data_IF_980759727049
#
_entry.id   IF_980759727049
#
_cell.length_a   1.000
_cell.length_b   1.000
_cell.length_c   1.000
_cell.angle_alpha   90.00
_cell.angle_beta   90.00
_cell.angle_gamma   90.00
#
_symmetry.space_group_name_H-M   'P 1'
#
loop_
_entity.id
_entity.type
_entity.pdbx_description
1 polymer ?
#
# COMPACT_ATOMS: atom_id res chain seq x y z
N UNK A 1 -10.41 12.17 10.02
CA UNK A 1 -10.24 11.44 8.66
C UNK A 1 -8.74 11.98 8.51
N UNK A 2 -8.04 11.00 7.45
CA UNK A 2 -6.85 11.37 6.85
C UNK A 2 -6.69 12.59 5.95
N UNK A 3 -6.43 13.34 6.39
CA UNK A 3 -5.73 14.49 5.25
C UNK A 3 -5.34 14.13 3.86
N UNK A 4 -4.43 13.19 3.97
CA UNK A 4 -3.88 12.43 3.00
C UNK A 4 -5.12 11.14 2.28
N UNK A 5 -5.69 11.46 1.12
CA UNK A 5 -5.71 10.38 0.13
C UNK A 5 -4.65 9.58 -0.41
N UNK A 6 -4.76 8.34 -0.25
CA UNK A 6 -3.86 7.19 -1.09
C UNK A 6 -4.37 6.67 -1.99
N UNK A 7 -4.17 6.19 -3.28
CA UNK A 7 -4.53 5.27 -4.17
C UNK A 7 -4.21 4.09 -3.35
N UNK A 8 -5.03 2.80 -3.14
CA UNK A 8 -5.18 2.11 -3.22
C UNK A 8 -4.31 0.56 -3.48
N UNK A 9 -3.62 0.98 -4.82
CA UNK A 9 -2.80 -0.34 -5.18
C UNK A 9 -1.69 0.41 -5.04
N UNK A 10 -1.33 1.62 -4.15
CA UNK A 10 -0.04 1.63 -3.36
C UNK A 10 -0.12 0.59 -2.27
N UNK A 11 -1.10 0.08 -1.31
CA UNK A 11 -1.25 -0.78 -0.64
C UNK A 11 -0.97 -2.43 -0.65
N UNK A 12 -0.47 -2.70 -1.86
CA UNK A 12 -0.18 -3.69 -2.62
C UNK A 12 1.33 -4.27 -2.56
N UNK A 13 1.78 -5.70 -2.45
CA UNK A 13 2.85 -5.75 -2.14
C UNK A 13 2.93 -6.88 -3.90
N UNK A 14 3.34 -5.70 -4.85
CA UNK A 14 3.05 -5.74 -6.20
C UNK A 14 4.25 -6.90 -6.44
N UNK A 15 5.89 -6.91 -5.50
CA UNK A 15 6.62 -8.33 -5.43
C UNK A 15 6.77 -9.84 -5.00
N UNK A 16 5.57 -9.36 -4.12
CA UNK A 16 4.79 -10.92 -3.52
C UNK A 16 4.74 -11.83 -4.39
N UNK A 17 4.67 -13.17 -3.99
CA UNK A 17 4.63 -14.24 -4.75
C UNK A 17 3.34 -14.65 -5.18
N UNK A 18 2.11 -14.06 -4.09
CA UNK A 18 0.78 -13.92 -4.57
C UNK A 18 0.10 -13.37 -5.69
N UNK A 19 0.86 -11.80 -5.24
CA UNK A 19 0.37 -11.02 -6.49
C UNK A 19 0.79 -11.80 -7.68
N UNK A 20 2.22 -12.05 -8.30
CA UNK A 20 2.34 -12.15 -8.68
C UNK A 20 2.20 -13.73 -9.50
N UNK A 21 1.62 -14.61 -8.79
CA UNK A 21 1.10 -15.60 -9.40
C UNK A 21 -0.16 -15.66 -9.56
N UNK A 22 -1.63 -14.63 -8.80
CA UNK A 22 -2.80 -14.66 -9.56
C UNK A 22 -2.76 -13.36 -10.79
N UNK A 23 -2.22 -12.92 -10.91
CA UNK A 23 -1.63 -11.72 -12.63
C UNK A 23 -2.46 -10.29 -11.87
N UNK A 24 -2.21 -10.13 -11.09
CA UNK A 24 -3.14 -9.24 -10.13
C UNK A 24 -3.01 -7.30 -10.48
N UNK A 25 -1.46 -7.65 -11.00
CA UNK A 25 -1.38 -6.35 -11.84
C UNK A 25 -2.11 -6.12 -12.78
N UNK A 26 -3.03 -6.95 -13.58
CA UNK A 26 -3.65 -6.13 -14.94
C UNK A 26 -5.11 -6.20 -13.90
N UNK A 27 -5.09 -6.83 -13.29
CA UNK A 27 -6.91 -6.98 -12.39
C UNK A 27 -7.06 -5.68 -11.47
N UNK A 28 -5.93 -5.64 -10.85
CA UNK A 28 -6.44 -4.06 -9.50
C UNK A 28 -6.65 -3.34 -10.59
N UNK A 29 -6.05 -2.74 -11.78
CA UNK A 29 -6.79 -1.35 -12.72
C UNK A 29 -8.44 -1.34 -12.62
N UNK A 30 -8.57 -2.56 -12.79
CA UNK A 30 -10.21 -2.14 -13.27
C UNK A 30 -11.34 -3.23 -12.17
N UNK A 31 -10.48 -2.86 -10.99
CA UNK A 31 -11.06 -3.43 -9.79
C UNK A 31 -11.73 -2.30 -8.82
N UNK A 32 -13.03 -1.63 -8.19
CA UNK A 32 -13.88 -0.63 -7.89
C UNK A 32 -12.35 -0.52 -6.10
N UNK A 33 -12.71 0.12 -5.68
CA UNK A 33 -11.96 0.61 -4.28
C UNK A 33 -12.41 -0.20 -2.99
N UNK A 34 -13.78 -0.76 -3.17
CA UNK A 34 -14.67 -1.66 -2.16
C UNK A 34 -14.13 -2.69 -2.53
N UNK A 35 -13.67 -3.32 -4.05
CA UNK A 35 -13.32 -5.07 -4.22
C UNK A 35 -11.58 -4.73 -4.21
N UNK A 36 -11.06 -4.06 -4.32
CA UNK A 36 -9.74 -3.78 -3.62
C UNK A 36 -9.74 -3.64 -2.02
N UNK A 37 -9.90 -3.12 -0.94
CA UNK A 37 -10.09 -3.10 0.08
C UNK A 37 -10.41 -4.53 0.71
N UNK A 38 -11.88 -5.21 0.05
CA UNK A 38 -12.45 -6.66 0.83
C UNK A 38 -10.85 -7.68 0.04
N UNK A 39 -10.39 -7.52 -1.16
CA UNK A 39 -9.30 -8.33 -1.38
C UNK A 39 -8.12 -8.11 -0.19
N UNK A 40 -7.19 -7.12 -0.30
CA UNK A 40 -6.70 -6.68 1.09
C UNK A 40 -6.31 -7.47 2.60
N UNK A 41 -8.16 -7.03 3.05
CA UNK A 41 -8.66 -7.64 4.15
C UNK A 41 -8.96 -9.47 4.50
N UNK A 42 -9.07 -9.67 3.29
CA UNK A 42 -9.09 -11.46 3.23
C UNK A 42 -7.82 -12.09 3.17
N UNK A 43 -6.54 -11.40 2.10
CA UNK A 43 -5.83 -12.24 2.10
C UNK A 43 -4.50 -10.98 2.47
N UNK A 44 -4.11 -10.61 3.91
CA UNK A 44 -2.56 -10.16 4.00
C UNK A 44 -1.68 -10.81 3.71
N UNK A 45 -1.10 -11.35 2.88
CA UNK A 45 -0.05 -11.14 2.33
C UNK A 45 0.31 -10.34 0.95
N UNK A 46 -1.04 -9.74 0.56
CA UNK A 46 -1.58 -8.79 -0.73
C UNK A 46 -0.72 -7.55 0.10
N UNK A 47 -1.03 -7.04 1.42
CA UNK A 47 -0.68 -5.79 2.12
C UNK A 47 0.81 -5.67 2.06
N UNK A 48 1.05 -4.45 1.43
CA UNK A 48 2.85 -4.59 1.37
C UNK A 48 3.39 -3.34 2.90
N UNK A 49 4.18 -3.97 2.72
CA UNK A 49 4.94 -3.64 4.57
C UNK A 49 6.44 -2.95 4.41
N UNK A 50 6.84 -2.18 5.20
CA UNK A 50 5.87 -1.98 6.47
C UNK A 50 4.94 -0.27 5.72
N UNK A 51 3.93 0.15 6.90
CA UNK A 51 3.32 0.63 6.15
C UNK A 51 3.41 1.90 7.19
N UNK A 52 3.38 2.88 7.24
CA UNK A 52 3.44 4.48 8.29
C UNK A 52 2.58 5.60 7.54
N UNK A 53 1.49 5.60 8.77
CA UNK A 53 0.26 6.81 8.29
C UNK A 53 0.69 7.83 9.51
N UNK A 54 0.95 9.38 8.73
CA UNK A 54 0.97 10.67 9.50
C UNK A 54 -0.38 11.17 9.53
N UNK A 55 -0.25 12.81 9.98
CA UNK A 55 -1.52 13.11 9.72
C UNK A 55 -1.69 13.85 8.31
N UNK A 56 -0.57 14.15 7.79
CA UNK A 56 -0.70 14.29 5.75
C UNK A 56 0.31 14.13 4.84
N UNK A 57 0.55 12.42 5.37
CA UNK A 57 1.57 11.57 4.35
C UNK A 57 1.24 10.18 5.11
N UNK A 58 1.75 9.70 3.97
CA UNK A 58 1.84 8.32 4.41
C UNK A 58 2.77 7.39 3.44
N UNK A 59 3.98 6.62 4.73
CA UNK A 59 5.19 5.89 3.70
C UNK A 59 4.55 4.37 3.41
N UNK A 60 5.07 3.54 1.99
CA UNK A 60 4.43 2.38 1.66
C UNK A 60 6.40 1.74 2.04
N UNK A 61 6.33 0.93 2.25
CA UNK A 61 7.38 -0.10 2.23
C UNK A 61 8.40 1.06 3.26
N UNK A 62 9.86 0.25 3.01
CA UNK A 62 11.30 0.72 3.69
C UNK A 62 11.80 1.54 2.60
N UNK A 63 12.14 2.77 2.43
CA UNK A 63 12.86 3.26 1.75
C UNK A 63 13.56 4.77 2.79
N UNK A 64 14.83 4.30 3.28
CA UNK A 64 15.66 5.20 3.78
C UNK A 64 15.84 7.16 3.76
N UNK A 65 15.52 7.51 3.06
CA UNK A 65 15.60 8.74 2.55
C UNK A 65 14.31 9.51 2.95
N UNK A 66 12.81 8.91 2.31
CA UNK A 66 11.48 9.17 2.74
C UNK A 66 11.42 9.11 4.41
N UNK A 67 11.66 8.08 5.11
CA UNK A 67 11.66 7.47 6.25
C UNK A 67 12.54 8.59 6.98
N UNK A 68 13.38 9.29 6.58
CA UNK A 68 14.52 10.25 7.62
C UNK A 68 13.64 11.47 7.49
N UNK A 69 12.99 11.85 6.26
CA UNK A 69 12.72 13.04 5.73
C UNK A 69 11.40 13.20 6.50
N UNK A 70 10.32 12.46 6.66
CA UNK A 70 9.15 12.71 7.42
C UNK A 70 9.38 12.26 8.82
N UNK A 71 10.44 10.96 9.42
CA UNK A 71 10.33 10.51 10.61
C UNK A 71 11.11 11.26 11.64
N UNK A 72 12.82 11.73 10.94
CA UNK A 72 13.29 11.77 11.71
C UNK A 72 13.61 13.57 11.84
N UNK A 73 12.85 14.12 11.35
CA UNK A 73 12.91 15.84 11.43
C UNK A 73 12.98 15.76 12.87
N UNK A 74 14.23 16.76 13.31
CA UNK A 74 13.66 17.45 14.56
C UNK A 74 12.77 18.68 14.57
#
# INVERSE_FOLDING_TARGET
>A
MLKYKADINKFFNVNGKIFKENNLKEKINELSLEECADMLSKEGMLIKRPIYMGEDFILFGFKEKEWESYILKK
#
